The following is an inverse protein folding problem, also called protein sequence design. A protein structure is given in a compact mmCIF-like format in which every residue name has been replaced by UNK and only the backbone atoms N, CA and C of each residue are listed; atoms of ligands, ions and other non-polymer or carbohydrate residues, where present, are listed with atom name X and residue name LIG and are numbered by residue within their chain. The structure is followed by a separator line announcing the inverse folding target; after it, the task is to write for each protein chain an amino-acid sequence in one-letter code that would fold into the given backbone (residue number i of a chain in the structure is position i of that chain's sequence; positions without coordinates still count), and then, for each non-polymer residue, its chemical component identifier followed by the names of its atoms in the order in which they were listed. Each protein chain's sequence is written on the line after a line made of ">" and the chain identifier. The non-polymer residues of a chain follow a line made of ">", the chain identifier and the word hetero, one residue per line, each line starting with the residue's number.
data_IF_317940343463
#
_entry.id   IF_317940343463
#
_cell.length_a   1.000
_cell.length_b   1.000
_cell.length_c   1.000
_cell.angle_alpha   90.00
_cell.angle_beta   90.00
_cell.angle_gamma   90.00
#
_symmetry.space_group_name_H-M   'P 1'
#
loop_
_entity.id
_entity.type
_entity.pdbx_description
1 polymer ?
#
# COMPACT_ATOMS: atom_id res chain seq x y z
N UNK A 1 6.33 -26.60 -2.14
CA UNK A 1 6.73 -25.68 -1.42
C UNK A 1 5.33 -25.22 -0.97
N UNK A 2 4.66 -25.83 0.02
CA UNK A 2 3.35 -25.63 0.86
C UNK A 2 3.52 -23.79 0.95
N UNK A 3 2.52 -22.93 -0.19
CA UNK A 3 2.38 -21.63 0.17
C UNK A 3 1.44 -21.38 1.76
N UNK A 4 2.28 -21.87 2.41
CA UNK A 4 1.29 -21.67 3.96
C UNK A 4 1.23 -20.18 3.86
N UNK A 5 -0.22 -19.67 4.60
CA UNK A 5 -0.92 -18.51 4.26
C UNK A 5 0.14 -17.49 4.48
N UNK A 6 0.68 -16.66 3.62
CA UNK A 6 1.66 -15.80 3.90
C UNK A 6 1.63 -14.29 4.91
N UNK A 7 0.23 -14.07 6.02
CA UNK A 7 -0.46 -13.67 6.42
C UNK A 7 -1.36 -14.61 7.11
N UNK A 8 -0.59 -15.20 8.33
CA UNK A 8 -1.93 -15.74 9.10
C UNK A 8 -2.10 -14.63 10.59
N UNK A 9 -3.75 -14.71 10.74
CA UNK A 9 -4.57 -14.26 11.74
C UNK A 9 -4.26 -14.91 12.72
N UNK A 10 -4.55 -14.59 13.62
CA UNK A 10 -4.11 -14.86 15.15
C UNK A 10 -4.36 -16.17 15.46
N UNK A 11 -5.19 -16.64 15.36
CA UNK A 11 -5.59 -18.29 15.03
C UNK A 11 -5.09 -18.93 13.76
N UNK A 12 -4.38 -18.41 13.41
CA UNK A 12 -3.26 -19.68 12.28
C UNK A 12 -3.78 -19.56 10.94
N UNK A 13 -4.83 -19.34 10.84
CA UNK A 13 -5.55 -19.48 9.63
C UNK A 13 -5.28 -18.12 8.68
N UNK A 14 -5.96 -17.99 7.59
CA UNK A 14 -5.88 -17.50 6.50
C UNK A 14 -6.48 -15.43 7.10
N UNK A 15 -5.10 -14.63 6.63
CA UNK A 15 -6.14 -13.31 7.15
C UNK A 15 -6.60 -12.83 5.87
N UNK A 16 -8.18 -12.53 6.28
CA UNK A 16 -9.18 -12.30 5.21
C UNK A 16 -8.88 -11.30 4.68
N UNK A 17 -8.94 -10.39 3.11
CA UNK A 17 -8.69 -9.13 2.96
C UNK A 17 -9.68 -8.10 3.61
N UNK A 18 -10.93 -8.53 3.72
CA UNK A 18 -12.39 -8.01 4.04
C UNK A 18 -11.83 -7.76 5.83
N UNK A 19 -10.93 -8.52 6.04
CA UNK A 19 -10.33 -7.89 7.77
C UNK A 19 -9.33 -6.86 7.86
N UNK A 20 -9.06 -6.27 6.70
CA UNK A 20 -8.11 -5.55 6.19
C UNK A 20 -8.29 -4.25 6.73
N UNK A 21 -9.48 -3.85 6.23
CA UNK A 21 -9.84 -2.35 6.08
C UNK A 21 -10.37 -1.66 7.53
N UNK A 22 -11.50 -3.28 8.37
CA UNK A 22 -11.67 -3.06 9.57
C UNK A 22 -10.52 -2.69 10.58
N UNK A 23 -9.34 -3.15 10.31
CA UNK A 23 -8.36 -3.03 11.35
C UNK A 23 -7.39 -1.89 11.15
N UNK A 24 -7.24 -1.19 9.79
CA UNK A 24 -7.25 0.02 9.52
C UNK A 24 -7.79 1.53 10.20
N UNK A 25 -9.15 1.49 9.71
CA UNK A 25 -9.98 1.87 10.17
C UNK A 25 -9.76 2.16 11.84
N UNK A 26 -9.69 1.36 12.42
CA UNK A 26 -8.76 0.79 13.90
C UNK A 26 -7.78 1.87 14.38
N UNK A 27 -6.83 1.68 13.23
CA UNK A 27 -5.71 2.05 13.53
C UNK A 27 -5.29 4.05 13.60
N UNK A 28 -6.63 4.37 12.88
CA UNK A 28 -6.54 5.65 11.97
C UNK A 28 -6.45 6.85 13.02
N UNK A 29 -6.81 7.06 14.41
CA UNK A 29 -7.12 7.53 15.51
C UNK A 29 -5.43 7.52 16.15
N UNK A 30 -5.39 6.25 15.85
CA UNK A 30 -3.72 5.91 16.70
C UNK A 30 -2.65 6.90 15.81
N UNK A 31 -2.54 6.82 14.73
CA UNK A 31 -2.15 7.67 13.29
C UNK A 31 -1.99 9.18 13.37
N UNK A 32 -3.62 9.73 13.98
CA UNK A 32 -3.64 11.23 13.63
C UNK A 32 -2.99 11.31 15.45
N UNK A 33 -3.22 10.93 16.40
CA UNK A 33 -2.52 11.13 17.68
C UNK A 33 -0.98 11.40 17.72
N UNK A 34 -0.44 10.62 16.60
CA UNK A 34 1.05 10.17 16.08
C UNK A 34 1.57 11.41 14.93
N UNK A 35 0.92 12.21 14.69
CA UNK A 35 0.78 13.14 13.95
C UNK A 35 1.04 12.44 12.02
N UNK A 36 0.81 11.83 12.08
CA UNK A 36 0.60 11.16 10.91
C UNK A 36 -0.86 10.87 10.14
N UNK A 37 -0.25 11.56 8.69
CA UNK A 37 -1.73 12.01 7.80
C UNK A 37 -2.23 10.25 7.80
N UNK A 38 -3.70 10.04 7.57
CA UNK A 38 -4.42 9.04 7.42
C UNK A 38 -3.99 8.86 5.88
N UNK A 39 -3.61 7.66 5.89
CA UNK A 39 -3.12 6.91 4.43
C UNK A 39 -4.49 5.98 4.01
N UNK A 40 -4.99 5.65 3.15
CA UNK A 40 -4.72 4.22 2.71
C UNK A 40 -4.47 3.48 2.12
N UNK A 41 -4.90 2.17 1.67
CA UNK A 41 -3.78 0.77 1.39
C UNK A 41 -3.53 0.88 0.02
N UNK A 42 -4.15 1.84 -0.76
CA UNK A 42 -3.82 2.02 -2.29
C UNK A 42 -2.86 3.09 -2.34
N UNK A 43 -2.94 4.25 -1.25
CA UNK A 43 -1.71 5.21 -1.23
C UNK A 43 -0.25 4.69 -0.95
N UNK A 44 0.13 3.23 -0.49
CA UNK A 44 1.21 2.92 0.12
C UNK A 44 1.58 2.03 -1.44
N UNK A 45 0.83 0.94 -2.10
CA UNK A 45 0.89 0.76 -3.28
C UNK A 45 1.64 1.84 -4.38
N UNK A 46 0.95 3.17 -4.41
CA UNK A 46 1.35 4.77 -5.05
C UNK A 46 2.47 5.10 -4.69
N UNK A 47 3.02 5.12 -3.11
CA UNK A 47 4.10 5.46 -2.88
C UNK A 47 5.33 4.21 -3.12
N UNK A 48 5.12 3.13 -3.42
CA UNK A 48 5.95 2.17 -3.51
C UNK A 48 6.38 2.71 -5.49
N UNK A 49 5.41 2.04 -6.16
CA UNK A 49 5.33 2.66 -7.50
C UNK A 49 6.27 4.02 -8.03
N UNK A 50 6.29 4.94 -7.21
CA UNK A 50 6.58 6.36 -7.03
C UNK A 50 8.04 6.02 -7.13
N UNK A 51 8.57 5.26 -5.91
CA UNK A 51 10.40 4.91 -5.31
C UNK A 51 10.54 4.51 -6.57
N UNK A 52 10.07 2.90 -6.93
CA UNK A 52 10.22 2.54 -7.70
C UNK A 52 10.42 3.38 -9.59
N UNK A 53 9.71 4.31 -9.88
CA UNK A 53 10.41 5.26 -10.99
C UNK A 53 10.93 5.86 -10.77
N UNK A 54 11.33 6.61 -9.42
CA UNK A 54 12.56 7.36 -9.34
C UNK A 54 13.86 6.71 -9.25
N UNK A 55 13.76 5.21 -8.81
CA UNK A 55 14.92 4.56 -9.25
C UNK A 55 15.30 3.86 -10.67
N UNK A 56 14.81 4.40 -11.58
CA UNK A 56 14.40 4.09 -12.50
C UNK A 56 14.18 2.68 -12.70
N UNK A 57 13.33 1.90 -12.66
CA UNK A 57 12.81 0.34 -12.26
C UNK A 57 11.96 0.63 -12.78
N UNK A 58 11.34 -0.53 -13.47
CA UNK A 58 10.24 -1.39 -14.10
C UNK A 58 9.15 -0.97 -13.25
N UNK A 59 8.26 -0.62 -13.26
CA UNK A 59 6.91 -0.23 -12.45
C UNK A 59 6.00 -1.09 -12.51
N UNK A 60 6.17 -1.68 -14.33
CA UNK A 60 4.83 -2.51 -14.09
C UNK A 60 5.35 -3.62 -13.79
N UNK A 61 6.45 -4.39 -13.70
CA UNK A 61 6.72 -5.40 -14.13
C UNK A 61 7.05 -5.68 -12.41
N UNK A 62 7.05 -4.78 -11.44
CA UNK A 62 7.30 -4.78 -10.14
C UNK A 62 6.17 -4.69 -9.66
N UNK A 63 4.98 -4.50 -10.18
CA UNK A 63 3.91 -4.14 -9.98
C UNK A 63 2.59 -5.45 -9.93
N UNK A 64 3.09 -6.17 -10.88
CA UNK A 64 2.40 -7.23 -11.83
C UNK A 64 1.31 -6.92 -12.37
N UNK A 65 1.50 -5.53 -12.93
CA UNK A 65 0.09 -5.33 -13.62
C UNK A 65 0.24 -5.44 -15.49
N UNK A 66 -1.02 -5.78 -15.47
CA UNK A 66 -0.59 -6.06 -17.42
C UNK A 66 -1.05 -5.25 -18.19
N UNK A 67 -1.61 -4.02 -18.07
CA UNK A 67 -1.07 -2.44 -18.22
C UNK A 67 -0.74 -1.43 -17.59
N UNK A 68 0.17 -1.05 -18.56
CA UNK A 68 0.95 0.20 -18.57
C UNK A 68 0.02 1.27 -18.36
N UNK A 69 -0.65 1.53 -19.01
CA UNK A 69 -1.57 3.17 -18.75
C UNK A 69 -2.25 2.78 -17.65
N UNK A 70 -2.76 1.94 -16.68
CA UNK A 70 -3.61 1.86 -15.84
C UNK A 70 -2.67 1.98 -14.40
N UNK A 71 -1.04 1.73 -14.74
CA UNK A 71 0.13 2.03 -13.52
C UNK A 71 0.46 3.30 -13.19
N UNK A 72 0.18 4.06 -14.81
CA UNK A 72 0.76 5.32 -14.94
C UNK A 72 -0.55 6.36 -14.51
N UNK A 73 -1.79 5.84 -14.75
CA UNK A 73 -3.43 6.68 -14.69
C UNK A 73 -3.35 7.07 -13.40
N UNK A 74 -2.92 5.68 -12.31
CA UNK A 74 -3.59 5.26 -10.86
C UNK A 74 -2.44 5.65 -9.76
N UNK A 75 -1.22 5.46 -10.46
CA UNK A 75 -0.11 5.37 -9.03
C UNK A 75 1.47 6.18 -9.46
N UNK A 76 0.92 7.01 -10.84
CA UNK A 76 2.16 7.74 -11.13
C UNK A 76 1.19 9.06 -11.87
N UNK A 77 0.32 9.47 -11.30
CA UNK A 77 -0.40 10.88 -11.80
C UNK A 77 0.22 11.60 -10.54
N UNK A 78 0.48 12.61 -10.59
CA UNK A 78 1.15 13.84 -9.70
C UNK A 78 0.90 13.70 -8.04
N UNK A 79 1.81 12.60 -7.26
CA UNK A 79 1.55 12.17 -6.41
C UNK A 79 1.22 13.11 -5.24
N UNK A 80 0.25 12.43 -4.11
CA UNK A 80 0.42 12.82 -2.80
C UNK A 80 1.55 13.01 -2.65
N UNK A 81 2.40 14.03 -2.26
CA UNK A 81 3.75 14.42 -1.34
C UNK A 81 3.38 14.22 0.18
N UNK A 82 3.84 13.21 0.77
CA UNK A 82 3.23 12.63 2.32
C UNK A 82 4.92 13.36 2.79
N UNK A 83 4.61 15.25 2.94
CA UNK A 83 5.30 15.69 3.75
C UNK A 83 5.30 14.88 5.72
N UNK A 84 6.57 14.93 6.05
CA UNK A 84 6.52 14.76 7.31
C UNK A 84 6.31 15.89 8.08
N UNK A 85 4.82 15.80 8.98
CA UNK A 85 4.49 16.86 10.05
C UNK A 85 5.78 16.98 11.00
N UNK A 86 6.08 18.53 10.80
CA UNK A 86 6.88 19.00 11.53
C UNK A 86 6.52 19.17 13.09
#
# INVERSE_FOLDING_TARGET
>A
MNRSTLFPNREGGRCLLGSFNPAWQKLRPDMELAGLEPFQPKDVKAKYASGLKKLGRDVQDSLGHSDAKMTEDHYLRDGIILEPSR
#
